data_IF_194405915565
#
_entry.id   IF_194405915565
#
_cell.length_a   1.000
_cell.length_b   1.000
_cell.length_c   1.000
_cell.angle_alpha   90.00
_cell.angle_beta   90.00
_cell.angle_gamma   90.00
#
_symmetry.space_group_name_H-M   'P 1'
#
loop_
_entity.id
_entity.type
_entity.pdbx_description
1 polymer ?
#
# COMPACT_ATOMS: atom_id res chain seq x y z
N UNK A 1 -8.31 11.61 3.24
CA UNK A 1 -7.62 11.48 2.24
C UNK A 1 -6.38 10.72 2.65
N UNK A 2 -5.59 9.70 2.19
CA UNK A 2 -4.32 9.54 2.90
C UNK A 2 -3.39 10.44 2.09
N UNK A 3 -2.82 11.27 3.46
CA UNK A 3 -1.88 12.19 3.02
C UNK A 3 -0.30 11.53 2.54
N UNK A 4 0.42 11.99 1.55
CA UNK A 4 1.60 11.51 1.02
C UNK A 4 2.68 12.06 2.23
N UNK A 5 3.38 11.46 2.61
CA UNK A 5 4.31 12.15 3.65
C UNK A 5 5.17 12.79 2.89
N UNK A 6 5.98 13.56 3.28
CA UNK A 6 6.93 14.59 2.49
C UNK A 6 7.95 13.17 2.13
N UNK A 7 8.48 12.55 2.22
CA UNK A 7 9.32 11.45 2.07
C UNK A 7 9.31 10.90 0.78
N UNK A 8 7.69 10.73 0.79
CA UNK A 8 7.25 9.81 -0.35
C UNK A 8 7.08 10.83 -1.49
N UNK A 9 7.02 12.44 -1.33
CA UNK A 9 6.55 13.08 -2.64
C UNK A 9 7.09 12.49 -4.19
N UNK A 10 8.91 12.20 -4.25
CA UNK A 10 9.67 11.50 -5.05
C UNK A 10 8.47 10.60 -5.47
N UNK A 11 8.70 9.62 -5.02
CA UNK A 11 7.91 8.15 -5.35
C UNK A 11 6.35 8.39 -5.65
N UNK A 12 5.89 9.03 -5.06
CA UNK A 12 4.11 9.23 -5.30
C UNK A 12 4.15 9.78 -6.99
N UNK A 13 5.19 10.79 -7.28
CA UNK A 13 5.16 11.39 -8.53
C UNK A 13 5.55 10.71 -9.67
N UNK A 14 6.19 9.82 -9.48
CA UNK A 14 7.19 8.94 -9.93
C UNK A 14 5.68 7.63 -10.60
N UNK A 15 5.00 6.97 -9.01
CA UNK A 15 3.91 5.78 -9.34
C UNK A 15 2.66 6.53 -9.97
N UNK A 16 2.04 7.43 -9.51
CA UNK A 16 0.95 8.23 -10.31
C UNK A 16 1.15 9.12 -11.59
N UNK A 17 2.03 9.34 -11.90
CA UNK A 17 2.42 9.79 -12.88
C UNK A 17 2.88 8.85 -14.04
N UNK A 18 2.19 7.31 -13.91
CA UNK A 18 2.84 5.88 -14.92
C UNK A 18 1.71 6.55 -16.08
N UNK A 19 2.06 6.50 -16.93
CA UNK A 19 0.89 6.16 -18.03
C UNK A 19 0.08 4.76 -18.03
N UNK A 20 1.17 3.89 -18.08
CA UNK A 20 1.07 2.01 -18.08
C UNK A 20 1.11 1.84 -16.57
N UNK A 21 0.22 1.26 -15.63
CA UNK A 21 0.84 0.80 -14.47
C UNK A 21 1.39 -1.08 -14.53
N UNK A 22 2.29 -1.47 -14.21
CA UNK A 22 2.62 -2.77 -13.35
C UNK A 22 0.94 -3.46 -13.32
N UNK A 23 0.94 -4.88 -13.45
CA UNK A 23 -0.19 -5.47 -12.44
C UNK A 23 -0.01 -6.01 -11.07
N UNK A 24 1.33 -5.64 -10.93
CA UNK A 24 2.02 -6.15 -9.23
C UNK A 24 3.19 -4.79 -8.82
N UNK A 25 2.83 -4.20 -8.15
CA UNK A 25 3.71 -3.50 -7.33
C UNK A 25 4.33 -4.29 -6.00
N UNK A 26 5.32 -3.87 -5.35
CA UNK A 26 5.90 -4.31 -3.92
C UNK A 26 6.22 -3.40 -3.46
N UNK A 27 5.75 -2.88 -2.67
CA UNK A 27 6.05 -1.11 -2.09
C UNK A 27 7.31 -2.15 -0.77
N UNK A 28 8.01 -2.05 -0.69
CA UNK A 28 8.93 -2.66 0.42
C UNK A 28 9.87 -1.26 1.28
N UNK A 29 10.17 -1.86 2.40
CA UNK A 29 11.02 -0.54 3.50
C UNK A 29 10.51 -1.19 5.39
N UNK A 30 11.07 -0.23 5.97
CA UNK A 30 11.00 -0.49 6.87
C UNK A 30 9.58 -0.29 7.37
N UNK A 31 8.91 -0.78 8.49
CA UNK A 31 7.62 0.12 9.31
C UNK A 31 8.00 1.54 9.82
N UNK A 32 6.56 2.12 9.61
CA UNK A 32 6.18 3.31 10.32
C UNK A 32 6.92 4.46 9.12
N UNK A 33 7.12 3.91 7.26
CA UNK A 33 7.03 5.35 6.94
C UNK A 33 5.98 5.68 5.60
N UNK A 34 5.15 4.94 6.42
CA UNK A 34 3.86 5.22 5.77
C UNK A 34 3.34 4.44 4.11
N UNK A 35 3.50 3.32 4.58
CA UNK A 35 3.74 2.26 3.30
C UNK A 35 2.16 2.47 2.46
N UNK A 36 1.49 1.84 3.80
CA UNK A 36 0.11 1.78 3.28
C UNK A 36 -0.69 2.61 3.24
N UNK A 37 -0.33 4.15 3.73
CA UNK A 37 -0.96 5.26 2.91
C UNK A 37 -0.42 5.43 1.68
N UNK A 38 0.63 5.47 1.25
CA UNK A 38 1.10 5.54 -0.19
C UNK A 38 0.16 4.75 -1.05
N UNK A 39 -0.06 3.29 -0.43
CA UNK A 39 -0.12 2.12 -1.60
C UNK A 39 -1.90 2.62 -1.62
N UNK A 40 -2.98 3.27 -0.43
CA UNK A 40 -4.27 3.11 -0.83
C UNK A 40 -3.96 3.97 -1.26
N UNK A 41 -3.41 5.60 -0.96
CA UNK A 41 -3.27 7.10 -1.79
C UNK A 41 -3.62 6.37 -3.49
N UNK A 42 -2.66 5.50 -3.85
CA UNK A 42 -2.50 4.87 -5.34
C UNK A 42 -3.90 4.31 -5.86
N UNK A 43 -4.58 3.59 -4.63
CA UNK A 43 -5.68 2.56 -4.89
C UNK A 43 -6.93 4.06 -5.40
N UNK A 44 -6.52 5.21 -4.23
CA UNK A 44 -8.06 6.07 -4.84
C UNK A 44 -7.37 6.74 -6.03
N UNK A 45 -6.37 7.26 -6.10
CA UNK A 45 -5.82 7.11 -7.33
C UNK A 45 -6.37 6.50 -9.10
N UNK A 46 -6.25 5.04 -8.66
CA UNK A 46 -6.45 3.90 -9.95
C UNK A 46 -8.28 3.60 -10.26
N UNK A 47 -8.75 4.17 -9.00
CA UNK A 47 -10.00 3.80 -9.24
C UNK A 47 -10.91 4.79 -9.76
N UNK A 48 -10.55 6.17 -9.45
CA UNK A 48 -11.18 7.30 -9.31
C UNK A 48 -11.75 7.59 -10.99
N UNK A 49 -12.68 7.90 -11.28
CA UNK A 49 -13.41 7.98 -12.31
C UNK A 49 -12.62 8.83 -13.19
N UNK A 50 -12.95 10.22 -12.47
CA UNK A 50 -12.40 11.84 -12.95
C UNK A 50 -10.54 11.74 -12.13
N UNK A 51 -9.67 11.64 -12.53
CA UNK A 51 -8.96 11.99 -11.48
C UNK A 51 -8.05 13.71 -11.92
N UNK A 52 -7.66 14.24 -11.10
CA UNK A 52 -7.14 15.89 -11.38
C UNK A 52 -5.80 15.62 -10.87
N UNK A 53 -5.31 15.92 -12.19
CA UNK A 53 -3.46 15.71 -12.07
C UNK A 53 -2.99 13.94 -11.47
N UNK A 54 -2.74 14.52 -10.27
CA UNK A 54 -2.46 12.88 -9.99
C UNK A 54 -3.17 12.78 -8.89
N UNK A 55 -3.77 12.81 -8.44
CA UNK A 55 -4.74 12.91 -7.54
C UNK A 55 -6.16 12.47 -7.89
N UNK A 56 -6.85 11.48 -7.25
CA UNK A 56 -7.99 11.33 -7.21
C UNK A 56 -8.84 12.59 -6.48
N UNK A 57 -10.29 12.50 -7.70
CA UNK A 57 -10.99 13.88 -7.08
C UNK A 57 -11.50 13.70 -5.88
N UNK A 58 -11.74 12.97 -5.16
CA UNK A 58 -12.62 12.82 -3.71
C UNK A 58 -13.56 12.94 -4.20
N UNK A 59 -14.80 12.93 -4.92
CA UNK A 59 -16.24 13.39 -5.06
C UNK A 59 -17.03 12.67 -6.16
N UNK A 60 -16.02 11.63 -7.08
CA UNK A 60 -16.76 11.13 -7.79
C UNK A 60 -17.53 9.60 -6.95
N UNK A 61 -18.55 8.87 -7.84
CA UNK A 61 -19.46 8.09 -7.38
C UNK A 61 -18.50 6.62 -6.59
N UNK A 62 -17.32 6.48 -7.20
CA UNK A 62 -15.96 5.91 -7.14
C UNK A 62 -15.52 6.08 -5.85
N UNK A 63 -14.90 7.43 -5.87
CA UNK A 63 -14.23 7.99 -4.77
C UNK A 63 -15.01 7.73 -3.27
N UNK A 64 -16.50 8.29 -3.52
CA UNK A 64 -17.66 7.98 -2.39
C UNK A 64 -17.23 6.66 -2.04
N UNK A 65 -17.55 5.69 -2.82
CA UNK A 65 -17.53 4.27 -2.40
C UNK A 65 -16.33 3.87 -1.26
N UNK A 66 -15.44 4.21 -2.05
CA UNK A 66 -13.83 4.31 -1.22
C UNK A 66 -13.68 4.53 -0.27
N UNK A 67 -14.28 5.66 0.26
CA UNK A 67 -13.98 6.27 1.27
C UNK A 67 -15.23 5.64 2.63
N UNK A 68 -16.30 4.93 2.21
CA UNK A 68 -17.21 4.01 2.73
C UNK A 68 -16.70 2.74 2.98
N UNK A 69 -15.58 2.11 1.94
CA UNK A 69 -15.26 1.49 2.42
C UNK A 69 -15.90 0.30 1.93
N UNK A 70 -17.21 0.33 0.44
CA UNK A 70 -17.64 -0.24 -0.29
C UNK A 70 -17.75 -0.25 -1.30
N UNK A 71 -16.65 -0.04 -2.17
CA UNK A 71 -16.19 -0.31 -4.00
C UNK A 71 -16.14 -1.41 -3.82
N UNK A 72 -17.11 -2.34 -5.00
CA UNK A 72 -16.96 -3.22 -5.60
C UNK A 72 -15.81 -4.18 -6.28
N UNK A 73 -15.18 -2.90 -7.31
CA UNK A 73 -13.84 -3.27 -7.29
C UNK A 73 -12.57 -2.70 -6.34
N UNK A 74 -12.60 -2.62 -5.29
CA UNK A 74 -11.42 -2.72 -4.18
C UNK A 74 -11.25 -3.96 -3.67
N UNK A 75 -10.31 -4.35 -2.91
CA UNK A 75 -10.46 -5.98 -1.91
C UNK A 75 -9.09 -5.15 -1.15
N UNK A 76 -8.89 -5.48 0.11
CA UNK A 76 -7.96 -5.47 1.27
C UNK A 76 -8.13 -6.67 1.73
N UNK A 77 -6.77 -6.88 1.42
CA UNK A 77 -6.20 -8.72 2.54
C UNK A 77 -5.51 -8.41 3.51
N UNK A 78 -5.90 -8.52 4.71
CA UNK A 78 -5.12 -7.75 5.90
C UNK A 78 -5.06 -9.30 7.09
N UNK A 79 -4.44 -9.68 8.14
CA UNK A 79 -4.87 -11.05 8.73
C UNK A 79 -6.04 -10.09 9.66
N UNK A 80 -6.56 -10.98 10.08
CA UNK A 80 -8.04 -11.16 10.73
C UNK A 80 -7.59 -10.35 12.08
N UNK A 81 -6.56 -10.71 12.60
CA UNK A 81 -6.06 -10.21 13.88
C UNK A 81 -4.27 -9.60 13.67
N UNK A 82 -4.33 -8.31 14.45
CA UNK A 82 -3.12 -8.08 14.84
C UNK A 82 -1.73 -9.74 15.16
N UNK A 83 -0.86 -9.06 14.38
CA UNK A 83 0.52 -10.28 14.71
C UNK A 83 -0.02 -11.85 14.12
N UNK A 84 -0.88 -11.77 13.47
CA UNK A 84 -1.39 -13.48 12.80
C UNK A 84 -0.99 -13.18 11.59
N UNK A 85 -0.97 -14.73 11.08
CA UNK A 85 -0.90 -14.90 9.54
C UNK A 85 -1.98 -14.78 8.77
N UNK A 86 -1.72 -14.60 7.55
CA UNK A 86 -2.84 -14.73 6.64
C UNK A 86 -3.40 -15.64 6.46
N UNK A 87 -4.48 -16.10 6.63
CA UNK A 87 -4.89 -17.46 5.96
C UNK A 87 -4.83 -17.92 4.50
N UNK A 88 -4.63 -19.06 3.90
CA UNK A 88 -4.95 -19.73 2.87
C UNK A 88 -6.16 -19.11 2.48
N UNK A 89 -7.32 -19.31 2.93
CA UNK A 89 -8.80 -18.82 2.53
C UNK A 89 -8.95 -17.49 2.46
N UNK A 90 -8.18 -16.97 2.97
CA UNK A 90 -8.61 -15.74 2.72
C UNK A 90 -7.77 -15.26 1.23
N UNK A 91 -6.47 -15.60 1.37
CA UNK A 91 -6.50 -15.59 -0.06
C UNK A 91 -6.94 -16.19 -1.18
N UNK A 92 -7.35 -17.32 -1.20
CA UNK A 92 -8.66 -18.23 -2.04
C UNK A 92 -9.80 -16.73 -2.38
N UNK A 93 -10.34 -16.65 -1.23
CA UNK A 93 -11.15 -15.48 -1.70
C UNK A 93 -10.68 -14.43 -2.43
N UNK A 94 -9.64 -13.75 -2.17
CA UNK A 94 -9.14 -12.46 -3.08
C UNK A 94 -8.78 -13.18 -4.58
N UNK A 95 -8.12 -14.41 -4.62
CA UNK A 95 -8.09 -14.70 -6.13
C UNK A 95 -9.18 -14.95 -6.59
N UNK A 96 -10.34 -15.60 -5.94
CA UNK A 96 -12.24 -15.71 -6.51
C UNK A 96 -12.04 -14.19 -6.90
N UNK A 97 -11.92 -13.28 -6.02
CA UNK A 97 -12.33 -11.78 -6.22
C UNK A 97 -11.34 -11.31 -7.71
N UNK A 98 -10.24 -11.46 -7.67
CA UNK A 98 -8.98 -10.86 -9.08
C UNK A 98 -9.80 -11.89 -10.24
N UNK A 99 -10.50 -12.77 -10.11
CA UNK A 99 -10.70 -13.79 -11.82
C UNK A 99 -12.49 -12.90 -11.65
N UNK A 100 -13.26 -12.10 -11.39
CA UNK A 100 -14.15 -11.39 -11.33
C UNK A 100 -14.38 -10.43 -12.66
N UNK A 101 -15.28 -9.94 -13.00
CA UNK A 101 -15.13 -8.82 -14.15
C UNK A 101 -15.69 -7.98 -13.14
N UNK A 102 -14.83 -6.78 -12.98
CA UNK A 102 -14.88 -5.43 -12.28
C UNK A 102 -16.49 -4.72 -13.00
N UNK A 103 -17.10 -4.37 -11.66
CA UNK A 103 -18.46 -4.07 -11.33
C UNK A 103 -18.58 -2.96 -12.33
N UNK A 104 -17.63 -2.00 -12.05
CA UNK A 104 -18.07 -0.38 -12.22
C UNK A 104 -17.66 0.05 -13.46
N UNK A 105 -16.60 -1.60 -14.54
CA UNK A 105 -16.30 -1.27 -16.21
C UNK A 105 -14.84 -0.51 -16.26
N UNK A 106 -14.15 -0.24 -14.44
CA UNK A 106 -12.76 0.31 -14.59
C UNK A 106 -11.76 -0.82 -14.29
N UNK A 107 -11.05 -0.48 -13.45
CA UNK A 107 -9.81 -0.86 -12.83
C UNK A 107 -10.49 -1.46 -11.77
N UNK A 108 -9.71 -2.88 -11.31
CA UNK A 108 -9.63 -3.63 -9.88
C UNK A 108 -8.40 -3.63 -9.20
N UNK A 109 -8.47 -2.86 -7.91
CA UNK A 109 -7.19 -2.93 -7.00
C UNK A 109 -7.24 -3.65 -5.66
N UNK A 110 -6.19 -4.45 -5.80
CA UNK A 110 -6.11 -5.54 -4.45
C UNK A 110 -4.41 -4.94 -3.39
N UNK A 111 -5.05 -4.43 -2.42
CA UNK A 111 -4.11 -4.28 -1.35
C UNK A 111 -4.06 -5.28 -0.56
N UNK A 112 -2.57 -5.55 -0.49
CA UNK A 112 -2.07 -6.98 0.26
C UNK A 112 -1.16 -6.03 1.54
N UNK A 113 -1.14 -6.45 2.72
CA UNK A 113 -0.54 -5.52 3.89
C UNK A 113 -0.81 -6.09 5.41
N UNK A 114 0.32 -7.18 5.62
CA UNK A 114 1.83 -7.01 5.67
C UNK A 114 1.70 -8.53 4.59
N UNK A 115 2.56 -8.46 3.15
CA UNK A 115 2.44 -9.61 3.01
C UNK A 115 3.51 -10.47 3.01
N UNK A 116 4.65 -10.69 3.86
CA UNK A 116 5.12 -11.56 4.55
C UNK A 116 4.37 -11.83 5.95
N UNK A 117 2.77 -11.83 6.26
CA UNK A 117 2.43 -12.73 7.05
C UNK A 117 1.67 -13.47 6.47
N UNK A 118 1.78 -13.43 5.04
CA UNK A 118 0.91 -15.04 4.67
C UNK A 118 2.22 -15.59 4.98
N UNK A 119 1.71 -17.07 4.82
CA UNK A 119 2.43 -18.42 5.20
C UNK A 119 2.60 -19.04 3.45
N UNK A 120 3.65 -19.74 3.51
CA UNK A 120 3.75 -20.41 2.39
C UNK A 120 2.86 -20.77 1.45
N UNK A 121 1.91 -21.61 1.71
CA UNK A 121 0.53 -21.94 1.01
C UNK A 121 0.02 -21.02 0.65
N UNK A 122 -0.60 -19.76 1.08
CA UNK A 122 -1.26 -18.52 1.04
C UNK A 122 -0.30 -17.84 -0.58
N UNK A 123 1.06 -17.52 -0.01
CA UNK A 123 1.84 -16.61 -0.92
C UNK A 123 1.66 -17.95 -2.45
N UNK A 124 2.14 -19.11 -2.40
CA UNK A 124 1.42 -19.62 -3.54
C UNK A 124 0.88 -19.96 -4.27
N UNK A 125 -0.79 -19.54 -3.36
CA UNK A 125 -1.96 -19.75 -3.92
C UNK A 125 -1.79 -18.11 -4.94
N UNK A 126 -1.04 -17.08 -4.39
CA UNK A 126 -1.12 -15.67 -5.01
C UNK A 126 -0.30 -15.97 -6.35
N UNK A 127 0.00 -16.86 -6.75
CA UNK A 127 1.52 -16.71 -8.04
C UNK A 127 0.68 -16.98 -9.23
N UNK A 128 -0.36 -17.23 -9.26
CA UNK A 128 -0.82 -17.48 -10.55
C UNK A 128 -1.80 -16.40 -10.79
N UNK A 129 -2.42 -15.60 -9.70
CA UNK A 129 -2.88 -13.76 -10.12
C UNK A 129 -1.60 -12.99 -10.01
N UNK A 130 -0.13 -13.38 -9.51
CA UNK A 130 1.18 -12.26 -9.89
C UNK A 130 1.13 -12.47 -11.19
N UNK A 131 1.28 -13.43 -11.76
CA UNK A 131 1.53 -13.76 -13.40
C UNK A 131 0.73 -13.40 -13.95
N UNK A 132 -0.50 -13.74 -14.23
CA UNK A 132 -1.58 -12.99 -15.13
C UNK A 132 -2.83 -12.72 -14.63
N UNK A 133 -2.96 -11.82 -13.74
CA UNK A 133 -3.94 -10.75 -13.24
C UNK A 133 -4.87 -10.95 -14.38
N UNK A 134 -6.48 -11.33 -13.69
CA UNK A 134 -7.57 -11.34 -14.71
C UNK A 134 -7.90 -9.45 -15.13
N UNK A 135 -8.16 -9.13 -16.35
CA UNK A 135 -8.95 -7.89 -16.89
C UNK A 135 -7.45 -6.69 -16.29
N UNK A 136 -8.30 -5.93 -16.04
CA UNK A 136 -7.37 -4.78 -15.48
C UNK A 136 -7.18 -4.42 -14.20
N UNK A 137 -6.68 -5.82 -13.64
CA UNK A 137 -6.70 -5.16 -12.01
C UNK A 137 -4.83 -5.62 -11.76
N UNK A 138 -4.63 -4.55 -10.50
CA UNK A 138 -3.55 -4.17 -9.98
C UNK A 138 -3.26 -4.80 -8.56
N UNK A 139 -2.43 -5.18 -8.32
CA UNK A 139 -1.87 -5.91 -7.02
C UNK A 139 -1.15 -4.48 -6.25
N UNK A 140 -1.14 -4.52 -4.98
CA UNK A 140 -0.35 -3.13 -4.55
C UNK A 140 0.15 -4.32 -3.10
N UNK A 141 1.03 -4.64 -3.31
CA UNK A 141 1.89 -5.54 -2.00
C UNK A 141 2.43 -4.36 -1.17
N UNK A 142 2.76 -4.64 0.56
CA UNK A 142 3.19 -3.69 0.95
C UNK A 142 3.62 -4.82 2.03
N UNK A 143 5.09 -4.80 2.38
CA UNK A 143 6.15 -5.32 2.96
C UNK A 143 7.21 -4.32 3.70
N UNK A 144 7.05 -5.06 5.01
CA UNK A 144 8.35 -4.24 6.09
C UNK A 144 9.48 -4.98 6.18
N UNK A 145 9.41 -6.24 6.09
CA UNK A 145 10.25 -7.27 6.07
C UNK A 145 10.62 -7.91 4.58
N UNK A 146 11.13 -7.20 3.38
CA UNK A 146 11.18 -7.47 2.25
C UNK A 146 12.08 -9.06 1.95
N UNK A 147 13.31 -9.41 3.07
CA UNK A 147 13.28 -10.38 3.18
C UNK A 147 13.08 -12.02 3.20
N UNK A 148 11.96 -11.90 3.70
CA UNK A 148 10.64 -13.07 4.59
C UNK A 148 10.44 -13.24 3.33
N UNK A 149 10.15 -12.52 2.44
CA UNK A 149 9.18 -12.93 1.25
C UNK A 149 9.71 -14.10 0.27
N UNK A 150 9.18 -15.12 0.06
CA UNK A 150 9.25 -15.88 -1.04
C UNK A 150 9.99 -14.94 -2.63
N UNK A 151 11.10 -15.65 -2.99
CA UNK A 151 11.57 -15.03 -4.04
C UNK A 151 10.74 -15.06 -5.50
N UNK A 152 9.84 -16.36 -5.40
CA UNK A 152 8.75 -16.52 -6.21
C UNK A 152 7.74 -15.11 -6.32
N UNK A 153 7.27 -14.71 -5.39
CA UNK A 153 6.14 -13.38 -5.61
C UNK A 153 7.67 -12.00 -5.63
N UNK A 154 8.36 -12.07 -5.35
CA UNK A 154 9.06 -10.86 -5.34
C UNK A 154 9.75 -10.73 -7.11
N UNK A 155 9.90 -12.06 -7.70
CA UNK A 155 10.26 -11.63 -8.95
C UNK A 155 9.37 -11.44 -10.06
N UNK A 156 8.19 -11.53 -9.47
CA UNK A 156 6.55 -11.64 -10.34
C UNK A 156 6.26 -9.58 -9.95
N UNK A 157 6.32 -8.93 -8.79
CA UNK A 157 6.15 -7.90 -8.87
C UNK A 157 7.12 -6.41 -9.38
N UNK A 158 6.83 -5.72 -9.46
CA UNK A 158 7.57 -4.48 -9.95
C UNK A 158 8.20 -3.37 -8.15
N UNK A 159 9.87 -3.77 -7.72
CA UNK A 159 9.97 -3.50 -6.75
C UNK A 159 10.30 -1.75 -6.32
N UNK A 160 9.42 -1.76 -5.40
CA UNK A 160 9.34 -0.30 -5.13
C UNK A 160 10.17 0.12 -3.90
N UNK A 161 11.08 0.35 -3.87
CA UNK A 161 11.93 0.91 -2.45
C UNK A 161 11.63 1.87 -2.19
N UNK A 162 10.38 2.33 -0.92
CA UNK A 162 9.62 3.43 -0.52
C UNK A 162 11.05 3.72 0.52
N UNK A 163 11.03 5.62 -0.14
CA UNK A 163 11.80 6.21 0.36
C UNK A 163 11.76 6.62 2.35
N UNK A 164 13.18 6.18 2.84
CA UNK A 164 13.63 6.59 4.33
C UNK A 164 13.26 8.20 4.25
N UNK A 165 12.35 8.40 5.19
CA UNK A 165 12.67 9.93 5.76
C UNK A 165 14.61 10.29 6.15
N UNK A 166 14.77 11.62 6.25
CA UNK A 166 16.14 12.22 7.28
C UNK A 166 15.47 12.54 7.94
N UNK A 167 16.51 12.09 8.97
CA UNK A 167 16.06 12.62 10.68
C UNK A 167 15.60 13.92 10.54
N UNK A 168 16.19 15.15 10.00
CA UNK A 168 15.62 16.23 9.78
C UNK A 168 13.96 16.50 9.49
N UNK A 169 13.92 15.95 8.44
CA UNK A 169 12.60 15.25 7.91
C UNK A 169 11.19 14.58 8.91
N UNK A 170 11.85 14.02 9.78
CA UNK A 170 10.88 13.24 10.34
C UNK A 170 10.36 14.14 11.35
N UNK A 171 11.49 14.78 12.37
CA UNK A 171 11.60 15.74 13.45
C UNK A 171 10.36 17.09 12.84
N UNK A 172 11.27 17.35 11.99
CA UNK A 172 9.98 18.40 11.33
C UNK A 172 8.59 17.62 11.20
N UNK A 173 8.32 16.77 10.91
CA UNK A 173 7.06 16.04 10.61
C UNK A 173 6.61 15.93 12.03
N UNK A 174 7.24 15.03 13.16
CA UNK A 174 6.95 15.04 14.29
C UNK A 174 6.76 16.37 15.06
N UNK A 175 7.17 17.89 15.07
CA UNK A 175 6.81 18.78 15.23
C UNK A 175 5.33 19.56 14.77
N UNK A 176 4.91 19.08 13.97
CA UNK A 176 3.62 19.37 13.56
C UNK A 176 2.14 18.21 14.04
N UNK A 177 3.14 16.86 14.54
CA UNK A 177 2.60 15.31 15.15
C UNK A 177 1.95 15.93 16.06
N UNK A 178 3.05 16.18 16.98
CA UNK A 178 3.48 16.13 18.60
C UNK A 178 3.64 17.49 18.89
N UNK A 179 2.66 18.50 19.21
CA UNK A 179 3.14 19.94 19.18
C UNK A 179 3.63 20.11 20.76
N UNK A 180 3.11 19.23 21.47
CA UNK A 180 3.47 19.56 22.87
C UNK A 180 5.11 19.16 23.23
N UNK A 181 5.17 17.91 22.54
CA UNK A 181 6.96 17.32 23.05
C UNK A 181 8.06 18.73 22.19
N UNK A 182 9.08 18.50 23.36
CA UNK A 182 10.20 19.36 22.90
C UNK A 182 11.02 18.82 21.69
N UNK A 183 12.34 19.55 21.12
CA UNK A 183 12.76 19.40 19.90
C UNK A 183 14.02 17.53 20.66
N UNK A 184 14.20 17.51 22.12
CA UNK A 184 15.18 16.82 22.30
C UNK A 184 14.03 15.25 22.40
N UNK A 185 13.04 15.82 22.68
CA UNK A 185 12.12 14.50 23.03
C UNK A 185 12.01 13.97 21.81
N UNK A 186 11.36 14.56 20.92
CA UNK A 186 11.36 14.45 19.58
C UNK A 186 12.25 13.45 18.91
N UNK A 187 13.67 14.12 19.42
CA UNK A 187 14.60 13.10 18.74
C UNK A 187 14.65 11.63 19.07
N UNK A 188 14.93 11.91 20.72
CA UNK A 188 14.81 10.51 21.24
C UNK A 188 13.85 9.50 21.22
N UNK A 189 11.99 10.23 21.12
CA UNK A 189 11.45 9.40 20.39
C UNK A 189 11.82 9.05 18.89
N UNK A 190 12.21 9.32 17.74
CA UNK A 190 12.57 9.26 16.63
C UNK A 190 13.80 8.15 17.14
N UNK A 191 14.77 8.58 17.79
CA UNK A 191 15.98 6.99 17.63
C UNK A 191 15.22 5.83 18.41
N UNK A 192 14.08 6.05 19.36
CA UNK A 192 13.71 4.83 19.56
C UNK A 192 13.06 4.02 18.50
N UNK A 193 12.20 4.72 17.79
CA UNK A 193 11.20 4.50 16.67
C UNK A 193 12.70 4.06 15.11
N UNK A 194 13.79 3.86 15.43
CA UNK A 194 15.15 3.33 14.33
C UNK A 194 14.72 4.46 13.46
N UNK A 195 14.20 5.47 13.22
CA UNK A 195 14.53 6.61 12.17
C UNK A 195 12.67 6.65 11.52
N UNK A 196 11.78 5.89 11.73
CA UNK A 196 10.96 5.41 11.59
C UNK A 196 9.75 6.43 12.30
N UNK A 197 9.25 7.79 11.46
CA UNK A 197 8.37 8.73 12.18
C UNK A 197 7.17 8.18 12.75
N UNK A 198 6.21 6.95 12.18
CA UNK A 198 5.03 6.91 12.61
C UNK A 198 4.73 5.78 13.32
N UNK A 199 6.19 5.35 14.26
CA UNK A 199 6.23 4.42 14.84
C UNK A 199 6.84 5.43 16.42
N UNK A 200 7.37 6.75 15.98
CA UNK A 200 7.99 7.47 17.34
C UNK A 200 6.91 7.84 18.15
#
# INVERSE_FOLDING_TARGET
>A
MAEAYPWQHGLWQQLAGRKQHAHAYLLHGPAGIGKRALAERLMYLLLCQHPTGLEACGQCKSCSLLVAGSHPDHYVLEPEEADKAIKVDQVRDLVSFVVQTAQMGGRKVVLIEPVEAMNINAANALLKSLEEPSGNTILLLVSHQPSRLLPTVKSRCVQQACPLPSDAMSIAWLADALPDCDEQERVDLLTLAAGSPLVA
#
